data_IF_877754658878
#
_entry.id   IF_877754658878
#
_cell.length_a   1.000
_cell.length_b   1.000
_cell.length_c   1.000
_cell.angle_alpha   90.00
_cell.angle_beta   90.00
_cell.angle_gamma   90.00
#
_symmetry.space_group_name_H-M   'P 1'
#
loop_
_entity.id
_entity.type
_entity.pdbx_description
1 polymer ?
#
# COMPACT_ATOMS: atom_id res chain seq x y z
N UNK A 1 -4.85 -18.12 15.53
CA UNK A 1 -3.63 -19.29 15.03
C UNK A 1 -4.23 -20.16 14.59
N UNK A 2 -5.35 -20.73 15.10
CA UNK A 2 -6.23 -21.88 14.11
C UNK A 2 -6.34 -22.22 12.77
N UNK A 3 -6.29 -21.04 12.07
CA UNK A 3 -6.21 -20.48 10.45
C UNK A 3 -5.14 -21.38 9.91
N UNK A 4 -3.94 -20.89 10.58
CA UNK A 4 -2.33 -21.93 9.70
C UNK A 4 -2.69 -23.67 10.29
N UNK A 5 -3.37 -23.83 10.79
CA UNK A 5 -3.69 -24.97 11.27
C UNK A 5 -4.49 -25.76 10.22
N UNK A 6 -5.59 -25.32 10.29
CA UNK A 6 -6.32 -25.31 9.10
C UNK A 6 -5.87 -25.36 7.42
N UNK A 7 -5.03 -24.29 7.44
CA UNK A 7 -4.39 -24.24 6.03
C UNK A 7 -3.68 -25.66 5.78
N UNK A 8 -2.63 -25.89 6.86
CA UNK A 8 -1.96 -27.02 7.00
C UNK A 8 -2.58 -28.34 6.52
N UNK A 9 -3.59 -28.68 6.97
CA UNK A 9 -4.57 -29.53 7.03
C UNK A 9 -4.96 -30.08 5.72
N UNK A 10 -5.43 -28.88 5.11
CA UNK A 10 -5.83 -28.79 3.69
C UNK A 10 -5.50 -29.24 2.80
N UNK A 11 -4.00 -28.12 2.38
CA UNK A 11 -2.79 -28.44 1.92
C UNK A 11 -2.41 -29.83 1.40
N UNK A 12 -1.81 -30.67 2.88
CA UNK A 12 -1.69 -31.87 2.85
C UNK A 12 -2.58 -32.79 2.78
N UNK A 13 -3.97 -32.78 2.85
CA UNK A 13 -5.05 -33.79 2.73
C UNK A 13 -5.43 -33.85 1.17
N UNK A 14 -5.31 -32.38 0.20
CA UNK A 14 -5.70 -32.07 -1.00
C UNK A 14 -4.67 -32.87 -1.94
N UNK A 15 -2.88 -32.57 -1.22
CA UNK A 15 -1.93 -32.90 -1.76
C UNK A 15 -1.84 -34.39 -2.16
N UNK A 16 -2.31 -35.02 -0.82
CA UNK A 16 -1.99 -36.53 -0.69
C UNK A 16 -3.20 -37.16 -1.76
N UNK A 17 -4.23 -36.77 -1.31
CA UNK A 17 -5.86 -37.02 -2.79
C UNK A 17 -5.46 -36.69 -4.02
N UNK A 18 -4.81 -35.71 -4.22
CA UNK A 18 -3.89 -35.67 -5.19
C UNK A 18 -2.73 -36.41 -5.89
N UNK A 19 -2.20 -37.14 -5.31
CA UNK A 19 -1.52 -38.57 -5.31
C UNK A 19 -1.98 -39.50 -5.92
N UNK A 20 -2.76 -39.84 -4.72
CA UNK A 20 -3.73 -41.02 -4.99
C UNK A 20 -4.34 -41.35 -6.28
N UNK A 21 -5.12 -40.44 -7.18
CA UNK A 21 -5.59 -39.86 -8.04
C UNK A 21 -4.69 -39.90 -8.93
N UNK A 22 -3.29 -40.21 -8.90
CA UNK A 22 -2.08 -40.44 -9.92
C UNK A 22 -1.59 -38.59 -10.44
N UNK A 23 -2.05 -37.85 -9.93
CA UNK A 23 -1.71 -36.24 -10.64
C UNK A 23 -0.66 -35.38 -9.15
N UNK A 24 0.69 -35.88 -9.81
CA UNK A 24 1.44 -35.90 -9.29
C UNK A 24 2.00 -34.16 -8.93
N UNK A 25 1.52 -33.43 -10.29
CA UNK A 25 1.92 -31.92 -10.72
C UNK A 25 1.03 -31.11 -10.02
N UNK A 26 -0.48 -31.31 -10.08
CA UNK A 26 -1.31 -30.80 -8.82
C UNK A 26 -0.79 -30.82 -7.83
N UNK A 27 -0.62 -32.59 -6.81
CA UNK A 27 -0.33 -32.63 -5.42
C UNK A 27 0.97 -31.55 -5.71
N UNK A 28 2.24 -31.01 -6.20
CA UNK A 28 3.15 -30.36 -6.62
C UNK A 28 3.04 -28.53 -6.31
N UNK A 29 1.95 -28.58 -7.32
CA UNK A 29 1.13 -26.99 -6.70
C UNK A 29 0.52 -26.40 -5.83
N UNK A 30 -0.29 -27.86 -5.44
CA UNK A 30 -1.15 -27.45 -3.95
C UNK A 30 -0.06 -27.36 -2.96
N UNK A 31 1.53 -28.24 -2.95
CA UNK A 31 1.64 -27.97 -1.90
C UNK A 31 2.74 -26.38 -1.47
N UNK A 32 3.30 -26.48 -2.88
CA UNK A 32 3.83 -25.05 -3.15
C UNK A 32 3.38 -24.41 -2.81
N UNK A 33 1.32 -23.97 -3.22
CA UNK A 33 1.42 -22.91 -2.95
C UNK A 33 0.57 -22.57 -1.58
N UNK A 34 0.21 -23.68 -0.61
CA UNK A 34 0.31 -23.92 0.75
C UNK A 34 1.41 -23.26 1.33
N UNK A 35 2.80 -23.59 1.17
CA UNK A 35 3.77 -23.16 1.39
C UNK A 35 4.13 -21.30 0.82
N UNK A 36 4.03 -21.01 -0.14
CA UNK A 36 4.08 -19.73 -0.17
C UNK A 36 2.88 -19.07 0.76
N UNK A 37 1.65 -19.09 0.82
CA UNK A 37 0.48 -18.37 1.36
C UNK A 37 1.19 -18.54 3.13
N UNK A 38 1.73 -19.71 3.32
CA UNK A 38 1.99 -19.71 4.99
C UNK A 38 3.04 -18.75 5.05
N UNK A 39 4.34 -18.53 4.12
CA UNK A 39 5.55 -17.80 4.21
C UNK A 39 4.85 -16.29 3.99
N UNK A 40 4.16 -15.64 3.19
CA UNK A 40 3.21 -14.41 2.59
C UNK A 40 2.56 -14.05 3.48
N UNK A 41 1.94 -14.94 4.34
CA UNK A 41 1.27 -14.76 5.78
C UNK A 41 1.58 -14.28 7.11
N UNK A 42 2.75 -14.52 7.03
CA UNK A 42 4.12 -14.26 8.13
C UNK A 42 4.58 -12.42 7.99
N UNK A 43 4.63 -12.36 6.85
CA UNK A 43 4.96 -11.36 6.28
C UNK A 43 4.45 -9.71 6.69
N UNK A 44 4.99 -9.07 7.85
CA UNK A 44 4.75 -8.16 8.85
C UNK A 44 4.66 -7.02 7.91
N UNK A 45 3.74 -6.09 7.88
CA UNK A 45 3.31 -4.83 7.25
C UNK A 45 4.52 -3.74 7.37
N UNK A 46 5.18 -3.39 6.16
CA UNK A 46 6.84 -2.53 6.17
C UNK A 46 5.91 -1.00 7.00
N UNK A 47 6.70 -0.36 8.39
CA UNK A 47 6.05 0.57 8.70
C UNK A 47 6.89 1.46 7.87
N UNK A 48 6.38 2.39 6.85
CA UNK A 48 6.67 3.73 6.28
C UNK A 48 6.65 4.55 6.76
N UNK A 49 7.91 5.59 6.89
CA UNK A 49 8.20 6.76 7.31
C UNK A 49 7.88 7.81 6.40
N UNK A 50 6.88 9.13 6.76
CA UNK A 50 6.98 9.87 6.15
C UNK A 50 7.10 11.64 6.88
N UNK A 51 8.09 11.81 6.45
CA UNK A 51 8.38 13.55 7.20
C UNK A 51 7.85 14.58 6.14
N UNK A 52 7.60 15.48 6.37
CA UNK A 52 7.37 16.64 5.84
C UNK A 52 8.56 17.72 5.95
N UNK A 53 10.01 18.28 5.53
CA UNK A 53 10.81 19.01 6.20
C UNK A 53 10.86 20.27 4.63
N UNK A 54 12.38 21.00 4.75
CA UNK A 54 12.47 21.99 4.92
C UNK A 54 12.42 22.00 2.99
N UNK A 55 13.67 20.65 2.64
CA UNK A 55 13.63 20.18 1.16
C UNK A 55 12.32 20.03 0.59
N UNK A 56 11.28 19.37 1.03
CA UNK A 56 10.18 18.71 0.50
C UNK A 56 9.65 17.73 1.46
N UNK A 57 8.63 16.37 0.42
CA UNK A 57 8.47 15.33 0.85
C UNK A 57 9.14 14.17 1.29
N UNK A 58 9.82 13.79 2.43
CA UNK A 58 10.50 12.10 2.07
C UNK A 58 9.58 11.23 2.55
N UNK A 59 9.95 10.17 1.98
CA UNK A 59 8.99 8.92 1.67
C UNK A 59 10.01 7.53 2.24
N UNK A 60 10.08 7.30 3.40
CA UNK A 60 11.50 6.52 3.40
C UNK A 60 12.68 7.29 3.03
N UNK A 61 13.62 6.92 2.23
CA UNK A 61 14.90 7.23 1.83
C UNK A 61 14.41 8.13 0.61
N UNK A 62 13.67 8.00 -0.05
CA UNK A 62 13.38 9.09 -1.13
C UNK A 62 12.78 10.42 -0.86
N UNK A 63 13.52 11.68 -1.17
CA UNK A 63 13.13 12.83 -1.32
C UNK A 63 12.06 13.02 -2.39
N UNK A 64 11.04 13.77 -2.23
CA UNK A 64 10.33 14.52 -3.15
C UNK A 64 10.53 16.07 -2.76
N UNK A 65 11.44 16.63 -3.83
CA UNK A 65 11.19 18.08 -3.30
C UNK A 65 10.20 18.93 -4.14
N UNK A 66 10.09 19.90 -3.39
CA UNK A 66 8.93 21.03 -3.24
C UNK A 66 9.14 21.68 -4.94
N UNK A 67 9.92 21.62 -5.74
CA UNK A 67 9.89 22.26 -7.08
C UNK A 67 9.22 21.06 -7.94
N UNK A 68 8.85 19.44 -7.66
CA UNK A 68 9.02 18.68 -8.48
C UNK A 68 7.21 18.16 -7.96
N UNK A 69 6.54 19.04 -7.07
CA UNK A 69 5.17 18.90 -6.81
C UNK A 69 4.52 19.50 -7.24
N UNK A 70 3.91 19.23 -8.05
CA UNK A 70 2.57 20.39 -8.77
C UNK A 70 1.72 20.48 -8.03
N UNK A 71 0.88 19.75 -7.42
CA UNK A 71 -0.26 20.20 -6.55
C UNK A 71 -0.51 19.27 -5.22
N UNK A 72 -1.26 19.84 -4.58
CA UNK A 72 -1.52 19.16 -3.12
C UNK A 72 -3.43 19.25 -3.29
N UNK A 73 -3.55 18.36 -1.93
CA UNK A 73 -4.77 18.28 -1.54
C UNK A 73 -4.83 17.50 -0.06
N UNK A 74 -4.89 17.95 1.10
CA UNK A 74 -5.35 17.93 2.17
C UNK A 74 -6.80 17.54 2.23
N UNK A 75 -7.61 16.41 2.18
CA UNK A 75 -9.11 15.70 2.55
C UNK A 75 -9.28 15.38 3.94
N UNK A 76 -10.08 16.23 4.81
CA UNK A 76 -10.20 15.75 6.17
C UNK A 76 -11.32 15.27 6.74
N UNK A 77 -12.27 15.02 5.68
CA UNK A 77 -14.00 14.79 5.66
C UNK A 77 -14.33 13.23 6.18
N UNK A 78 -13.57 12.58 5.50
CA UNK A 78 -13.73 10.56 5.49
C UNK A 78 -12.47 10.31 6.28
N UNK A 79 -11.75 10.29 5.59
CA UNK A 79 -10.72 9.68 5.75
C UNK A 79 -9.28 10.77 5.85
N UNK A 80 -8.90 11.15 7.01
CA UNK A 80 -7.64 12.49 6.80
C UNK A 80 -6.11 11.77 5.81
N UNK A 81 -6.35 12.46 4.69
CA UNK A 81 -5.58 12.60 3.56
C UNK A 81 -4.53 13.69 3.00
N UNK A 82 -3.13 13.15 2.64
CA UNK A 82 -2.94 13.93 1.97
C UNK A 82 -2.41 13.46 0.57
N UNK A 83 -3.01 14.48 -0.68
CA UNK A 83 -2.25 13.93 -1.86
C UNK A 83 -1.80 15.16 -2.54
N UNK A 84 -0.43 14.01 -2.91
CA UNK A 84 0.57 15.07 -3.73
C UNK A 84 0.78 14.87 -4.99
N UNK A 85 0.50 15.68 -5.84
CA UNK A 85 0.86 15.33 -7.58
C UNK A 85 2.35 15.60 -7.98
N UNK A 86 2.68 14.79 -8.04
CA UNK A 86 4.46 14.77 -8.59
C UNK A 86 4.12 14.73 -10.30
N UNK A 87 5.58 15.05 -10.64
CA UNK A 87 5.74 15.06 -12.45
C UNK A 87 5.86 14.11 -12.76
N UNK A 88 5.62 13.15 -12.31
CA UNK A 88 5.57 11.51 -13.02
C UNK A 88 4.70 11.13 -13.57
N UNK A 89 5.55 10.67 -14.78
CA UNK A 89 4.27 9.78 -16.09
C UNK A 89 3.58 9.16 -16.03
N UNK A 90 4.21 8.23 -14.70
CA UNK A 90 3.30 6.46 -14.16
C UNK A 90 2.87 7.22 -13.02
N UNK A 91 1.33 6.89 -12.54
CA UNK A 91 1.43 7.23 -11.16
C UNK A 91 1.53 8.24 -10.63
N UNK A 92 1.03 9.39 -10.91
CA UNK A 92 1.35 10.89 -10.47
C UNK A 92 1.23 11.52 -9.19
N UNK A 93 0.17 11.07 -8.82
CA UNK A 93 -0.84 10.74 -7.44
C UNK A 93 -0.52 10.21 -6.18
N UNK A 94 0.13 10.84 -5.33
CA UNK A 94 0.48 9.62 -4.49
C UNK A 94 -0.62 10.32 -3.10
N UNK A 95 -0.92 9.26 -2.59
CA UNK A 95 -1.99 9.16 -1.22
C UNK A 95 -1.28 8.89 -0.08
N UNK A 96 -1.40 9.78 1.28
CA UNK A 96 -0.97 9.79 2.42
C UNK A 96 -1.69 9.55 3.40
N UNK A 97 -1.81 8.28 4.50
CA UNK A 97 -2.88 8.88 5.33
C UNK A 97 -1.81 9.70 6.41
N UNK A 98 -3.07 11.37 6.71
CA UNK A 98 -1.77 11.55 8.47
C UNK A 98 -3.14 12.07 9.49
N UNK A 99 -2.62 12.70 10.38
CA UNK A 99 -3.61 12.93 11.29
C UNK A 99 -4.44 14.20 10.85
N UNK A 100 -5.49 14.30 11.58
CA UNK A 100 -6.10 15.16 11.23
C UNK A 100 -6.06 16.56 12.01
N UNK A 101 -5.04 16.29 13.13
CA UNK A 101 -4.64 17.52 13.35
C UNK A 101 -3.22 18.07 12.73
N UNK A 102 -2.65 17.59 11.52
CA UNK A 102 -1.46 17.85 11.29
C UNK A 102 -2.29 18.68 9.54
N UNK A 103 -3.47 18.50 9.43
CA UNK A 103 -4.04 18.99 8.34
C UNK A 103 -3.70 20.44 8.10
N UNK A 104 -4.24 21.21 8.97
CA UNK A 104 -3.98 22.91 8.53
C UNK A 104 -2.12 22.81 8.75
N UNK A 105 -1.08 22.61 9.75
CA UNK A 105 -0.09 22.65 9.46
C UNK A 105 0.65 22.12 7.92
N UNK A 106 0.26 21.22 7.68
CA UNK A 106 0.61 20.89 6.25
C UNK A 106 0.36 21.83 4.95
N UNK A 107 -0.94 22.27 5.66
CA UNK A 107 -1.43 23.18 3.88
C UNK A 107 -0.38 24.49 4.08
N UNK A 108 -0.41 25.00 5.39
CA UNK A 108 0.51 26.59 5.42
C UNK A 108 1.62 26.09 4.72
N UNK A 109 2.76 24.55 5.33
CA UNK A 109 3.70 24.33 4.83
C UNK A 109 3.52 24.12 3.05
N UNK A 110 2.82 23.51 2.83
CA UNK A 110 2.15 23.78 1.05
C UNK A 110 2.60 24.94 0.39
N UNK A 111 1.37 25.82 0.84
CA UNK A 111 0.94 27.24 0.38
C UNK A 111 2.24 28.10 0.50
N UNK A 112 2.94 27.63 1.60
CA UNK A 112 4.44 28.67 1.83
C UNK A 112 5.72 28.28 1.06
N UNK A 113 5.55 27.51 0.08
CA UNK A 113 6.26 26.90 -1.35
C UNK A 113 5.54 26.95 -2.39
N UNK A 114 4.83 27.75 -2.77
CA UNK A 114 4.15 28.06 -3.68
C UNK A 114 3.60 27.38 -4.30
N UNK A 115 3.05 25.86 -3.57
CA UNK A 115 2.15 25.06 -4.23
C UNK A 115 0.64 24.95 -4.41
N UNK A 116 -0.05 24.91 -5.80
CA UNK A 116 -1.32 24.65 -5.57
C UNK A 116 -1.78 23.76 -4.89
N UNK A 117 -3.18 24.34 -3.63
CA UNK A 117 -3.63 22.94 -3.51
C UNK A 117 -5.42 22.97 -4.52
N UNK A 118 -5.18 21.87 -5.41
CA UNK A 118 -6.19 21.51 -6.06
C UNK A 118 -6.86 19.99 -5.80
N UNK A 119 -8.46 19.88 -5.58
CA UNK A 119 -9.22 18.93 -5.48
C UNK A 119 -8.79 17.36 -6.19
N UNK A 120 -8.89 16.84 -5.40
CA UNK A 120 -7.80 15.32 -5.75
C UNK A 120 -8.98 14.14 -5.68
N UNK A 121 -8.56 12.84 -6.15
CA UNK A 121 -9.50 11.87 -5.48
C UNK A 121 -7.88 10.60 -6.07
N UNK A 122 -8.21 9.77 -5.30
CA UNK A 122 -7.14 8.68 -5.32
C UNK A 122 -7.64 7.97 -6.56
N UNK A 123 -6.57 7.66 -7.22
CA UNK A 123 -6.52 6.86 -8.37
C UNK A 123 -7.17 5.51 -8.42
N UNK A 124 -8.01 5.20 -9.18
CA UNK A 124 -9.21 4.18 -8.95
C UNK A 124 -8.49 2.54 -8.74
N UNK A 125 -7.47 2.42 -9.55
CA UNK A 125 -6.47 1.54 -8.96
C UNK A 125 -6.04 1.31 -7.54
N UNK A 126 -5.85 1.88 -7.04
CA UNK A 126 -5.15 2.23 -5.60
C UNK A 126 -6.36 1.51 -4.74
N UNK A 127 -7.63 1.71 -4.81
CA UNK A 127 -8.66 1.29 -4.43
C UNK A 127 -9.48 -0.42 -4.48
N UNK A 128 -8.58 -0.61 -6.00
CA UNK A 128 -8.66 -1.77 -6.57
C UNK A 128 -7.56 -2.84 -5.47
N UNK A 129 -6.19 -1.89 -5.67
CA UNK A 129 -5.34 -2.55 -4.29
C UNK A 129 -5.98 -2.77 -3.26
N UNK A 130 -6.00 -2.24 -2.79
CA UNK A 130 -6.71 -2.20 -1.03
C UNK A 130 -7.96 -3.13 -1.12
N UNK A 131 -8.81 -3.37 -1.99
CA UNK A 131 -9.73 -4.23 -1.66
C UNK A 131 -9.27 -5.63 -2.09
N UNK A 132 -8.23 -5.99 -2.68
CA UNK A 132 -7.13 -7.24 -2.88
C UNK A 132 -6.31 -7.18 -1.51
N UNK A 133 -6.53 -6.44 -0.35
CA UNK A 133 -5.38 -6.67 0.18
C UNK A 133 -4.23 -5.97 0.38
N UNK A 134 -3.55 -5.33 -0.71
CA UNK A 134 -2.45 -4.66 -0.95
C UNK A 134 -2.20 -3.33 -0.87
#
# INVERSE_FOLDING_TARGET
>A
KDWFWALGIIVVTSSITSIIYGNYFFAALLFLSGLLLGFFAIKKPEIITYELNNQGLKIRTHLYPYERIKSFWVQTEIKPMLFIKSERAFMPVISILIENVLAPDIRSIMLSKDIPEEKMKEHPSLKIMESLGF
#
